data_IF_968990305672
#
_entry.id   IF_968990305672
#
_cell.length_a   1.000
_cell.length_b   1.000
_cell.length_c   1.000
_cell.angle_alpha   90.00
_cell.angle_beta   90.00
_cell.angle_gamma   90.00
#
_symmetry.space_group_name_H-M   'P 1'
#
loop_
_entity.id
_entity.type
_entity.pdbx_description
1 polymer ?
#
# COMPACT_ATOMS: atom_id res chain seq x y z
N UNK A 1 0.19 24.30 9.60
CA UNK A 1 0.65 22.74 8.51
C UNK A 1 -0.90 22.61 8.93
N UNK A 2 -1.78 23.06 8.30
CA UNK A 2 -3.29 22.41 8.29
C UNK A 2 -3.21 20.77 7.79
N UNK A 3 -3.87 19.68 8.66
CA UNK A 3 -4.08 18.48 8.19
C UNK A 3 -5.63 18.73 7.73
N UNK A 4 -5.61 18.04 6.49
CA UNK A 4 -6.73 18.03 5.95
C UNK A 4 -7.57 16.94 6.22
N UNK A 5 -8.47 16.81 7.28
CA UNK A 5 -8.75 15.40 7.59
C UNK A 5 -10.04 14.67 6.92
N UNK A 6 -10.45 15.43 6.23
CA UNK A 6 -11.38 14.70 5.36
C UNK A 6 -10.71 14.17 4.19
N UNK A 7 -9.68 14.50 3.66
CA UNK A 7 -8.42 13.73 2.79
C UNK A 7 -7.97 12.63 3.48
N UNK A 8 -7.59 12.48 4.68
CA UNK A 8 -7.26 11.21 5.41
C UNK A 8 -8.97 10.46 5.83
N UNK A 9 -9.80 10.99 5.71
CA UNK A 9 -10.58 9.91 5.74
C UNK A 9 -11.36 9.25 4.43
N UNK A 10 -10.99 9.80 3.32
CA UNK A 10 -11.62 9.47 1.92
C UNK A 10 -9.83 8.21 1.77
N UNK A 11 -8.81 8.37 2.35
CA UNK A 11 -7.85 7.66 2.11
C UNK A 11 -8.09 6.45 3.16
N UNK A 12 -8.54 6.40 4.10
CA UNK A 12 -8.70 5.23 5.19
C UNK A 12 -9.85 4.18 4.45
N UNK A 13 -10.97 5.35 3.80
CA UNK A 13 -11.98 4.72 3.22
C UNK A 13 -11.96 4.38 2.26
N UNK A 14 -10.96 4.45 0.99
CA UNK A 14 -10.46 3.92 0.04
C UNK A 14 -9.68 2.14 0.47
N UNK A 15 -8.65 2.71 0.92
CA UNK A 15 -7.98 1.19 1.86
C UNK A 15 -8.67 0.22 2.33
N UNK A 16 -9.96 0.37 2.89
CA UNK A 16 -10.79 -0.43 3.56
C UNK A 16 -11.77 -0.71 3.32
N UNK A 17 -12.37 -0.89 1.68
CA UNK A 17 -13.04 -1.16 1.14
C UNK A 17 -13.07 -3.09 1.00
N UNK A 18 -11.97 -2.77 0.56
CA UNK A 18 -11.40 -4.78 0.61
C UNK A 18 -10.44 -5.34 1.46
N UNK A 19 -11.01 -6.55 1.76
CA UNK A 19 -9.58 -7.39 2.40
C UNK A 19 -8.56 -7.38 1.42
N UNK A 20 -7.06 -7.31 2.01
CA UNK A 20 -5.99 -7.17 1.02
C UNK A 20 -5.21 -8.38 1.61
N UNK A 21 -5.39 -9.92 1.25
CA UNK A 21 -4.55 -11.07 1.82
C UNK A 21 -3.02 -10.74 0.93
N UNK A 22 -2.38 -11.49 1.47
CA UNK A 22 -0.81 -11.40 0.55
C UNK A 22 -0.98 -12.38 -0.75
N UNK A 23 -0.53 -11.43 -1.43
CA UNK A 23 -0.66 -11.71 -3.05
C UNK A 23 -1.79 -11.29 -3.91
N UNK A 24 -2.71 -11.08 -3.79
CA UNK A 24 -3.98 -10.68 -4.12
C UNK A 24 -3.87 -9.76 -4.55
N UNK A 25 -5.04 -10.16 -5.55
CA UNK A 25 -4.73 -8.77 -6.95
C UNK A 25 -5.56 -7.57 -5.64
N UNK A 26 -6.24 -7.27 -5.04
CA UNK A 26 -6.63 -5.95 -3.68
C UNK A 26 -5.77 -5.93 -3.38
N UNK A 27 -4.38 -6.23 -2.82
CA UNK A 27 -3.72 -5.67 -2.44
C UNK A 27 -2.68 -4.77 -3.10
N UNK A 28 -2.65 -5.40 -4.58
CA UNK A 28 -2.18 -4.68 -5.60
C UNK A 28 -3.02 -3.73 -6.32
N UNK A 29 -3.87 -3.88 -6.29
CA UNK A 29 -4.58 -2.37 -6.50
C UNK A 29 -4.86 -1.51 -5.44
N UNK A 30 -4.50 -1.58 -4.59
CA UNK A 30 -4.20 -0.67 -2.90
C UNK A 30 -2.65 -0.33 -2.94
N UNK A 31 -1.86 -0.74 -3.62
CA UNK A 31 -0.55 -0.89 -3.76
C UNK A 31 -0.79 0.72 -4.58
N UNK A 32 -1.10 0.41 -5.85
CA UNK A 32 -1.25 1.17 -7.24
C UNK A 32 -1.66 2.62 -6.35
N UNK A 33 -3.03 2.55 -5.09
CA UNK A 33 -3.61 3.76 -5.25
C UNK A 33 -2.92 4.39 -4.15
N UNK A 34 -1.47 4.17 -3.31
CA UNK A 34 -0.84 4.37 -2.33
C UNK A 34 0.23 5.02 -3.50
N UNK A 35 0.77 4.19 -4.49
CA UNK A 35 2.14 5.25 -5.28
C UNK A 35 1.19 5.96 -6.17
N UNK A 36 -0.13 6.31 -6.73
CA UNK A 36 -0.76 7.42 -6.92
C UNK A 36 -0.64 8.87 -6.40
N UNK A 37 -1.23 8.28 -5.11
CA UNK A 37 -1.33 9.63 -4.36
C UNK A 37 -0.32 10.11 -3.68
N UNK A 38 0.93 9.34 -3.65
CA UNK A 38 2.14 9.95 -3.25
C UNK A 38 3.02 10.18 -4.49
N UNK A 39 2.99 10.12 -5.47
CA UNK A 39 3.71 10.49 -6.74
C UNK A 39 2.83 12.16 -6.83
N UNK A 40 1.47 11.99 -6.50
CA UNK A 40 0.27 12.89 -6.72
C UNK A 40 1.11 13.97 -5.73
N UNK A 41 1.62 13.86 -4.76
CA UNK A 41 1.82 14.58 -4.01
C UNK A 41 3.31 14.93 -3.98
N UNK A 42 4.14 14.62 -4.98
CA UNK A 42 5.43 15.09 -5.44
C UNK A 42 6.60 13.66 -4.77
N UNK A 43 6.09 13.08 -4.87
CA UNK A 43 6.87 12.19 -4.08
C UNK A 43 7.61 11.32 -4.98
N UNK A 44 8.96 10.86 -5.23
CA UNK A 44 9.33 9.21 -6.06
C UNK A 44 8.96 8.29 -5.22
N UNK A 45 8.15 7.19 -5.70
CA UNK A 45 8.12 5.84 -5.17
C UNK A 45 8.69 4.50 -5.90
N UNK A 46 9.38 3.93 -4.66
CA UNK A 46 10.11 2.65 -5.86
C UNK A 46 9.29 1.21 -5.04
N UNK A 47 9.22 0.60 -5.83
CA UNK A 47 8.96 -1.22 -5.23
C UNK A 47 10.22 -1.74 -4.80
N UNK A 48 10.10 -2.26 -3.38
CA UNK A 48 11.29 -3.35 -3.50
C UNK A 48 10.82 -4.47 -2.85
N UNK A 49 10.86 -5.58 -3.77
CA UNK A 49 10.61 -6.84 -3.56
C UNK A 49 10.77 -7.76 -2.46
N UNK A 50 10.40 -8.52 -1.58
CA UNK A 50 10.99 -9.50 -0.63
C UNK A 50 10.31 -10.97 -0.70
N UNK A 51 10.82 -11.89 0.11
CA UNK A 51 10.01 -12.92 0.34
C UNK A 51 9.86 -12.97 2.03
N UNK A 52 8.71 -13.18 2.51
CA UNK A 52 8.88 -13.66 3.83
C UNK A 52 8.09 -15.44 4.10
N UNK A 53 8.74 -16.12 5.53
CA UNK A 53 7.81 -16.78 5.69
C UNK A 53 6.48 -16.42 7.08
N UNK A 54 5.35 -17.31 7.02
CA UNK A 54 4.47 -17.13 8.19
C UNK A 54 4.83 -18.09 9.37
N UNK A 55 4.35 -18.18 9.79
CA UNK A 55 4.33 -18.97 11.24
C UNK A 55 4.06 -20.54 10.91
N UNK A 56 3.49 -20.77 9.82
CA UNK A 56 3.66 -22.29 9.15
C UNK A 56 4.87 -22.73 8.38
N UNK A 57 5.87 -21.37 8.09
CA UNK A 57 6.82 -21.58 7.28
C UNK A 57 6.60 -21.97 6.03
N UNK A 58 5.08 -21.12 5.36
CA UNK A 58 4.58 -20.71 4.27
C UNK A 58 5.29 -19.70 3.89
N UNK A 59 6.24 -19.84 2.58
CA UNK A 59 6.43 -18.52 2.36
C UNK A 59 5.67 -17.61 1.57
N UNK A 60 5.83 -15.85 1.46
CA UNK A 60 5.01 -15.41 0.97
C UNK A 60 6.27 -14.36 0.08
N UNK A 61 5.53 -13.65 -1.10
CA UNK A 61 6.37 -12.78 -2.20
C UNK A 61 5.54 -11.12 -1.43
N UNK A 62 6.28 -10.67 -1.01
CA UNK A 62 5.88 -9.29 -0.78
C UNK A 62 6.22 -8.18 -1.16
N UNK A 63 5.93 -6.97 -0.87
CA UNK A 63 6.39 -5.44 -1.59
C UNK A 63 6.03 -4.39 -1.11
N UNK A 64 7.66 -3.86 -0.87
CA UNK A 64 7.62 -2.36 0.24
C UNK A 64 7.20 -1.35 -0.67
N UNK A 65 7.00 -0.37 -0.36
CA UNK A 65 6.71 0.82 -1.24
C UNK A 65 7.48 1.65 -0.79
N UNK A 66 8.40 2.69 -1.22
CA UNK A 66 9.62 3.64 -0.43
C UNK A 66 9.32 4.73 -0.85
N UNK A 67 9.19 5.84 -0.35
CA UNK A 67 8.95 7.30 -0.99
C UNK A 67 9.94 8.16 -0.66
N UNK A 68 10.65 8.65 -1.23
CA UNK A 68 11.39 9.62 -1.54
C UNK A 68 11.22 11.06 -1.80
#
# INVERSE_FOLDING_TARGET
MDIDTLRLKQHCEELCKTIRPAESEALETARLYVIRELEAAGWQVERHPFQAHDSLLTQWSGQNLIAR
#
